data_IF_075245559183
#
_entry.id   IF_075245559183
#
_cell.length_a   1.000
_cell.length_b   1.000
_cell.length_c   1.000
_cell.angle_alpha   90.00
_cell.angle_beta   90.00
_cell.angle_gamma   90.00
#
_symmetry.space_group_name_H-M   'P 1'
#
loop_
_entity.id
_entity.type
_entity.pdbx_description
1 polymer ?
#
# COMPACT_ATOMS: atom_id res chain seq x y z
N UNK A 1 27.99 19.28 47.86
CA UNK A 1 27.44 19.80 46.98
C UNK A 1 27.53 20.50 45.49
N UNK A 2 26.39 19.98 44.85
CA UNK A 2 26.59 20.15 43.04
C UNK A 2 26.61 21.61 42.68
N UNK A 3 27.67 22.15 41.75
CA UNK A 3 27.93 23.61 41.62
C UNK A 3 27.11 23.95 40.75
N UNK A 4 26.37 24.87 41.32
CA UNK A 4 25.21 25.84 40.15
C UNK A 4 25.88 25.73 38.60
N UNK A 5 27.16 26.13 38.29
CA UNK A 5 27.99 25.98 37.17
C UNK A 5 27.88 24.50 36.35
N UNK A 6 28.04 23.53 37.34
CA UNK A 6 28.23 22.26 36.80
C UNK A 6 26.64 21.89 36.36
N UNK A 7 25.74 22.27 36.85
CA UNK A 7 24.13 22.18 36.39
C UNK A 7 23.68 22.60 34.80
N UNK A 8 24.49 24.26 35.06
CA UNK A 8 24.31 24.48 34.03
C UNK A 8 25.00 23.48 32.57
N UNK A 9 25.82 23.22 33.19
CA UNK A 9 27.21 22.34 32.05
C UNK A 9 25.80 21.16 31.47
N UNK A 10 25.62 20.65 32.19
CA UNK A 10 24.44 18.84 32.17
C UNK A 10 23.41 19.76 31.36
N UNK A 11 22.72 20.55 31.80
CA UNK A 11 21.81 21.36 31.09
C UNK A 11 21.71 21.62 29.26
N UNK A 12 22.82 21.92 29.25
CA UNK A 12 23.48 22.60 27.72
C UNK A 12 23.90 21.01 27.04
N UNK A 13 24.39 20.61 27.59
CA UNK A 13 24.95 18.88 26.73
C UNK A 13 23.60 18.33 26.72
N UNK A 14 22.23 18.14 27.38
CA UNK A 14 21.30 17.34 27.12
C UNK A 14 20.40 17.97 26.22
N UNK A 15 20.14 18.66 25.82
CA UNK A 15 19.35 19.63 24.99
C UNK A 15 20.46 20.03 23.81
N UNK A 16 21.39 19.35 23.64
CA UNK A 16 21.89 19.67 22.00
C UNK A 16 22.35 18.09 21.57
N UNK A 17 22.43 17.00 22.25
CA UNK A 17 21.81 15.43 22.54
C UNK A 17 20.26 15.59 21.63
N UNK A 18 19.87 16.58 21.69
CA UNK A 18 18.00 16.00 21.57
C UNK A 18 17.74 16.25 19.96
N UNK A 19 19.08 17.29 19.09
CA UNK A 19 18.52 17.39 17.88
C UNK A 19 19.51 16.52 16.64
N UNK A 20 20.79 15.66 17.37
CA UNK A 20 20.80 15.16 16.66
C UNK A 20 20.01 13.20 16.10
N UNK A 21 19.06 13.42 17.51
CA UNK A 21 18.11 12.29 16.63
C UNK A 21 16.76 12.43 15.62
N UNK A 22 16.67 13.92 15.41
CA UNK A 22 16.01 13.75 13.53
C UNK A 22 16.21 13.72 12.88
N UNK A 23 16.52 12.25 12.53
CA UNK A 23 16.90 11.35 11.50
C UNK A 23 15.36 10.89 11.00
N UNK A 24 14.39 11.64 10.94
CA UNK A 24 13.11 11.83 10.12
C UNK A 24 13.91 10.47 8.85
N UNK A 25 13.01 9.23 9.07
CA UNK A 25 13.29 8.58 7.76
C UNK A 25 12.12 8.90 6.85
N UNK A 26 13.06 10.07 5.74
CA UNK A 26 11.69 9.98 4.70
C UNK A 26 11.93 9.19 3.72
N UNK A 27 11.15 8.17 3.63
CA UNK A 27 10.96 6.97 2.71
C UNK A 27 10.67 7.10 2.04
N UNK A 28 11.46 7.75 0.89
CA UNK A 28 10.46 7.79 -0.43
C UNK A 28 9.78 6.20 -0.79
N UNK A 29 8.71 6.98 -1.42
CA UNK A 29 7.95 5.48 -1.83
C UNK A 29 8.47 4.74 -2.87
N UNK A 30 9.29 5.40 -3.88
CA UNK A 30 9.83 4.51 -4.57
C UNK A 30 10.42 2.99 -4.26
N UNK A 31 10.81 3.02 -3.05
CA UNK A 31 10.71 1.33 -2.62
C UNK A 31 9.45 0.85 -2.07
N UNK A 32 8.55 1.39 -2.01
CA UNK A 32 7.26 1.12 -1.84
C UNK A 32 6.09 0.46 -2.71
N UNK A 33 6.01 -0.15 -3.52
CA UNK A 33 5.16 -0.54 -4.72
C UNK A 33 3.92 -1.36 -3.79
N UNK A 34 2.78 -1.11 -4.61
CA UNK A 34 1.71 -1.73 -4.30
C UNK A 34 1.85 -3.10 -4.72
N UNK A 35 1.19 -3.98 -3.43
CA UNK A 35 0.63 -5.53 -3.08
C UNK A 35 -0.50 -5.81 -3.48
N UNK A 36 -0.87 -6.95 -3.86
CA UNK A 36 -1.74 -7.88 -4.10
C UNK A 36 -1.26 -9.21 -3.67
N UNK A 37 -2.33 -9.43 -2.77
CA UNK A 37 -2.55 -10.48 -2.10
C UNK A 37 -3.81 -11.21 -2.14
N UNK A 38 -3.80 -12.43 -2.46
CA UNK A 38 -4.87 -13.48 -3.03
C UNK A 38 -4.77 -14.66 -1.78
N UNK A 39 -6.09 -15.15 -1.14
CA UNK A 39 -6.20 -15.93 0.24
C UNK A 39 -7.78 -16.27 -0.52
N UNK A 40 -7.09 -18.15 -0.38
CA UNK A 40 -8.29 -18.72 -0.79
C UNK A 40 -9.44 -18.69 0.77
N UNK A 41 -10.70 -17.99 0.96
CA UNK A 41 -11.31 -18.24 2.01
C UNK A 41 -12.83 -18.78 1.76
N UNK A 42 -12.88 -19.47 1.21
CA UNK A 42 -13.93 -20.65 0.72
C UNK A 42 -13.63 -21.95 -0.28
N UNK A 43 -13.88 -22.84 0.68
CA UNK A 43 -13.68 -24.34 0.18
C UNK A 43 -14.47 -24.88 -0.66
N UNK A 44 -15.86 -24.29 -1.39
CA UNK A 44 -16.42 -25.12 -1.92
C UNK A 44 -16.32 -25.85 -3.20
N UNK A 45 -16.96 -26.02 -3.80
CA UNK A 45 -16.75 -26.45 -5.14
C UNK A 45 -15.86 -25.36 -6.28
N UNK A 46 -16.85 -24.33 -6.38
CA UNK A 46 -16.10 -23.30 -6.66
C UNK A 46 -15.45 -22.65 -5.32
N UNK A 47 -13.79 -22.58 -5.40
CA UNK A 47 -13.68 -22.04 -4.19
C UNK A 47 -14.05 -20.08 -4.59
N UNK A 48 -13.08 -19.64 -3.53
CA UNK A 48 -13.88 -18.19 -3.11
C UNK A 48 -12.47 -17.78 -2.54
N UNK A 49 -12.06 -16.76 -3.09
CA UNK A 49 -10.43 -15.98 -2.76
C UNK A 49 -11.42 -14.69 -2.66
N UNK A 50 -10.49 -14.02 -1.32
CA UNK A 50 -10.47 -12.74 -1.04
C UNK A 50 -9.10 -12.36 -1.48
N UNK A 51 -8.92 -11.13 -2.01
CA UNK A 51 -8.05 -10.23 -2.78
C UNK A 51 -7.86 -9.02 -2.00
N UNK A 52 -6.71 -8.76 -1.92
CA UNK A 52 -6.33 -7.30 -1.26
C UNK A 52 -5.26 -6.81 -1.67
N UNK A 53 -5.30 -5.00 -2.19
CA UNK A 53 -4.64 -4.67 -3.13
C UNK A 53 -4.64 -3.56 -1.72
N UNK A 54 -3.06 -3.20 -1.78
CA UNK A 54 -2.56 -1.86 -0.43
C UNK A 54 -1.23 -1.43 -1.16
N UNK A 55 -1.86 0.06 -1.16
CA UNK A 55 -0.88 1.06 -1.07
C UNK A 55 0.45 0.87 0.45
N UNK A 56 1.70 0.55 -0.31
CA UNK A 56 2.44 0.58 0.89
C UNK A 56 2.71 1.59 1.20
N UNK A 57 3.02 3.12 0.37
CA UNK A 57 3.91 4.42 0.81
C UNK A 57 3.00 5.14 1.74
N UNK A 58 3.56 5.89 2.73
CA UNK A 58 3.05 6.13 4.13
C UNK A 58 2.73 7.69 3.57
N UNK A 59 3.07 7.85 2.87
CA UNK A 59 2.81 9.69 2.57
C UNK A 59 2.27 9.96 1.35
N UNK A 60 1.94 9.38 0.15
CA UNK A 60 1.43 9.91 -1.18
C UNK A 60 0.21 8.70 -1.62
N UNK A 61 -0.25 9.53 -2.16
CA UNK A 61 -1.67 8.35 -2.83
C UNK A 61 -0.85 7.76 -3.90
N UNK A 62 -1.74 6.53 -4.38
CA UNK A 62 -1.10 5.33 -5.50
C UNK A 62 -1.99 5.07 -6.30
N UNK A 63 -2.02 6.16 -7.59
CA UNK A 63 -2.84 5.90 -8.94
C UNK A 63 -2.73 4.89 -9.96
N UNK A 64 -3.70 4.68 -10.92
CA UNK A 64 -3.74 3.73 -11.89
C UNK A 64 -3.01 2.85 -11.22
N UNK A 65 -3.36 1.74 -10.55
CA UNK A 65 -3.06 0.68 -9.91
C UNK A 65 -3.40 -0.28 -11.05
N UNK A 66 -2.42 -0.94 -11.85
CA UNK A 66 -2.84 -2.02 -13.02
C UNK A 66 -2.10 -3.31 -12.57
N UNK A 67 -2.88 -3.96 -12.53
CA UNK A 67 -3.03 -5.47 -12.34
C UNK A 67 -2.73 -6.57 -13.31
N UNK A 68 -1.62 -7.81 -13.58
CA UNK A 68 -2.02 -8.42 -14.59
C UNK A 68 -3.12 -9.41 -13.89
N UNK A 69 -4.57 -9.84 -14.72
CA UNK A 69 -5.26 -10.58 -14.10
C UNK A 69 -5.71 -11.45 -15.08
N UNK A 70 -5.09 -11.93 -16.41
CA UNK A 70 -5.45 -12.70 -17.55
C UNK A 70 -6.89 -12.84 -17.99
N UNK A 71 -7.63 -13.40 -17.81
CA UNK A 71 -8.48 -13.90 -18.30
C UNK A 71 -9.87 -13.66 -17.39
N UNK A 72 -9.60 -12.51 -16.38
CA UNK A 72 -10.67 -11.94 -15.22
C UNK A 72 -12.22 -12.05 -16.40
N UNK A 73 -12.94 -12.27 -15.56
CA UNK A 73 -14.47 -11.87 -16.26
C UNK A 73 -14.62 -10.74 -15.06
N UNK A 74 -15.28 -9.26 -16.08
CA UNK A 74 -16.01 -8.09 -15.33
C UNK A 74 -16.89 -8.81 -14.00
N UNK A 75 -18.00 -9.50 -14.37
CA UNK A 75 -19.16 -9.95 -13.85
C UNK A 75 -19.07 -10.62 -11.92
N UNK A 76 -17.70 -11.10 -12.05
CA UNK A 76 -17.29 -11.30 -11.10
C UNK A 76 -16.78 -10.72 -9.83
N UNK A 77 -16.60 -9.23 -9.78
CA UNK A 77 -16.14 -8.11 -9.01
C UNK A 77 -16.79 -6.77 -9.75
N UNK A 78 -17.50 -6.34 -8.55
CA UNK A 78 -18.01 -4.93 -8.61
C UNK A 78 -16.78 -3.63 -9.71
N UNK A 79 -17.06 -3.36 -10.64
CA UNK A 79 -15.93 -2.56 -11.31
C UNK A 79 -15.92 -1.53 -10.71
N UNK A 80 -16.56 -0.73 -9.63
CA UNK A 80 -15.80 -0.03 -8.79
C UNK A 80 -14.37 -0.30 -8.29
N UNK A 81 -14.67 -1.53 -7.46
CA UNK A 81 -12.89 -2.34 -7.32
C UNK A 81 -12.74 -2.77 -7.86
N UNK A 82 -12.46 -3.43 -9.41
CA UNK A 82 -11.86 -4.04 -10.04
C UNK A 82 -12.38 -4.03 -11.20
N UNK A 83 -11.71 -3.76 -12.23
CA UNK A 83 -12.40 -2.84 -13.28
C UNK A 83 -11.34 -3.55 -14.48
N UNK A 84 -11.90 -4.69 -15.60
CA UNK A 84 -11.39 -4.97 -16.67
C UNK A 84 -11.15 -4.33 -17.33
N UNK A 85 -9.81 -3.62 -18.06
CA UNK A 85 -9.80 -2.58 -19.06
C UNK A 85 -9.22 -3.40 -20.66
N UNK A 86 -8.61 -4.91 -19.96
CA UNK A 86 -8.33 -5.90 -21.70
C UNK A 86 -7.94 -7.23 -20.69
N UNK A 87 -7.68 -7.43 -22.13
CA UNK A 87 -6.89 -9.41 -21.60
C UNK A 87 -5.65 -8.66 -20.89
N UNK A 88 -5.18 -9.47 -19.48
CA UNK A 88 -4.26 -9.24 -18.85
C UNK A 88 -4.07 -8.02 -18.38
N UNK A 89 -4.80 -7.22 -18.28
CA UNK A 89 -4.82 -5.89 -18.09
C UNK A 89 -6.26 -5.38 -17.03
N UNK A 90 -6.23 -4.79 -16.10
CA UNK A 90 -7.62 -5.13 -14.69
C UNK A 90 -6.91 -3.54 -13.99
N UNK A 91 -7.81 -2.63 -13.21
CA UNK A 91 -7.14 -1.25 -12.58
C UNK A 91 -8.09 -1.66 -11.40
N UNK A 92 -7.45 -1.21 -10.35
CA UNK A 92 -7.79 -1.43 -9.08
C UNK A 92 -8.84 0.15 -8.20
N UNK A 93 -9.64 0.11 -7.86
CA UNK A 93 -10.55 0.58 -7.06
C UNK A 93 -11.07 1.80 -8.42
N UNK A 94 -11.35 1.51 -9.58
CA UNK A 94 -11.70 1.49 -10.75
C UNK A 94 -11.11 3.02 -11.56
N UNK A 95 -9.65 2.89 -11.09
CA UNK A 95 -8.75 4.07 -11.42
C UNK A 95 -8.56 5.01 -10.76
N UNK A 96 -9.91 4.97 -9.40
CA UNK A 96 -9.25 6.17 -8.23
C UNK A 96 -8.23 5.82 -7.73
N UNK A 97 -7.38 6.94 -6.91
CA UNK A 97 -6.67 7.41 -5.90
C UNK A 97 -6.99 5.76 -4.75
N UNK A 98 -5.71 5.34 -4.43
CA UNK A 98 -5.73 4.63 -2.92
C UNK A 98 -4.89 5.51 -1.85
N UNK A 99 -5.35 6.25 -1.31
CA UNK A 99 -4.54 7.36 -0.29
C UNK A 99 -3.70 6.77 0.59
N UNK A 100 -2.44 7.07 1.23
CA UNK A 100 -1.60 6.61 2.00
C UNK A 100 -1.99 5.11 2.49
N UNK A 101 -1.16 3.72 2.57
CA UNK A 101 -1.44 2.80 3.47
C UNK A 101 -2.81 2.36 3.46
N UNK A 102 -3.68 3.27 2.51
CA UNK A 102 -4.94 2.49 1.86
C UNK A 102 -5.36 0.97 1.42
N UNK A 103 -6.12 -0.19 2.48
CA UNK A 103 -6.13 -1.26 1.89
C UNK A 103 -7.41 -1.28 0.90
N UNK A 104 -7.73 -1.74 -0.04
CA UNK A 104 -8.92 -2.34 -0.92
C UNK A 104 -9.02 -3.67 -0.80
N UNK A 105 -10.41 -4.48 -0.38
CA UNK A 105 -10.19 -5.48 -0.70
C UNK A 105 -11.74 -5.94 -1.38
N UNK A 106 -11.35 -6.94 -2.24
CA UNK A 106 -13.06 -7.67 -2.68
C UNK A 106 -12.55 -9.18 -3.15
N UNK A 107 -13.89 -10.13 -2.82
CA UNK A 107 -14.05 -11.56 -3.55
C UNK A 107 -14.14 -12.10 -4.56
N UNK A 108 -14.36 -12.36 -5.12
CA UNK A 108 -14.75 -13.63 -6.15
C UNK A 108 -14.84 -15.24 -6.22
N UNK A 109 -15.53 -15.70 -6.95
CA UNK A 109 -15.88 -16.83 -6.63
C UNK A 109 -15.32 -18.02 -8.17
N UNK A 110 -14.26 -18.33 -7.98
CA UNK A 110 -14.19 -19.09 -9.65
C UNK A 110 -12.71 -19.38 -9.51
N UNK A 111 -12.17 -20.06 -10.81
CA UNK A 111 -10.74 -20.72 -10.44
C UNK A 111 -9.70 -19.89 -10.60
N UNK A 112 -8.47 -20.04 -9.88
CA UNK A 112 -7.80 -18.85 -9.32
C UNK A 112 -6.67 -18.02 -10.36
N UNK A 113 -6.95 -16.77 -10.43
CA UNK A 113 -6.12 -16.40 -11.39
C UNK A 113 -5.26 -15.99 -10.67
N UNK A 114 -4.08 -15.45 -11.39
CA UNK A 114 -2.97 -15.23 -10.91
C UNK A 114 -2.75 -13.95 -11.21
N UNK A 115 -2.82 -12.98 -10.07
CA UNK A 115 -2.69 -11.57 -9.61
C UNK A 115 -1.40 -11.27 -9.81
N UNK A 116 -1.00 -9.57 -10.31
CA UNK A 116 0.56 -9.35 -9.84
C UNK A 116 0.42 -7.49 -10.41
N UNK A 117 0.89 -6.78 -9.83
CA UNK A 117 1.27 -5.37 -9.84
C UNK A 117 1.79 -5.51 -11.62
N UNK A 118 1.30 -4.57 -12.01
CA UNK A 118 2.01 -4.22 -13.17
C UNK A 118 2.66 -2.86 -13.72
N UNK A 119 1.61 -1.65 -12.97
CA UNK A 119 2.13 -0.26 -13.47
C UNK A 119 0.69 0.50 -12.44
N UNK A 120 1.62 1.79 -12.26
CA UNK A 120 1.37 2.15 -11.15
C UNK A 120 2.04 4.04 -10.88
N UNK A 121 1.79 4.83 -10.25
CA UNK A 121 1.92 5.89 -10.29
C UNK A 121 1.91 6.74 -8.56
N UNK A 122 3.02 7.27 -8.06
CA UNK A 122 2.63 7.97 -6.85
C UNK A 122 2.46 9.38 -7.11
N UNK A 123 1.21 9.89 -6.36
CA UNK A 123 1.04 11.40 -6.61
C UNK A 123 1.42 11.82 -5.41
N UNK A 124 2.78 12.17 -5.24
CA UNK A 124 3.40 12.94 -4.22
C UNK A 124 3.55 14.22 -4.56
N UNK A 125 3.13 15.35 -3.38
CA UNK A 125 2.81 16.78 -3.60
C UNK A 125 4.47 17.34 -3.56
#
# INVERSE_FOLDING_TARGET
MLNLAVFKLMLGALLAFACFFNQGWSSKCAADNPTVKQTQVGFQKTPIFLVEVQNNCPMCPVIDIHVKCGNFLQDLVNPKLFKVLGHNDCVVNGGLPLAPLQKISFNYSHQKFLMSPSIWYFQCE
#
